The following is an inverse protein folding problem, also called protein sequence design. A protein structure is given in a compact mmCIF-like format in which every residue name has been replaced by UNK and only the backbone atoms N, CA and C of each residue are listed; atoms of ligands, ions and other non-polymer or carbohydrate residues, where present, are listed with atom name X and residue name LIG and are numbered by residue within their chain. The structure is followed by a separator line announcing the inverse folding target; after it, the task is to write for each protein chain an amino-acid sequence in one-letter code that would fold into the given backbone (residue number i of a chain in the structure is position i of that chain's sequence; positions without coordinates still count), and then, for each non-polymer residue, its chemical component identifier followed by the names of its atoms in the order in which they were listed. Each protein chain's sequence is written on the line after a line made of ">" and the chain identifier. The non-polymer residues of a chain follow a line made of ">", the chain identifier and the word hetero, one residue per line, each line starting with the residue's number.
data_IF_512474017577
#
_entry.id   IF_512474017577
#
_cell.length_a   1.000
_cell.length_b   1.000
_cell.length_c   1.000
_cell.angle_alpha   90.00
_cell.angle_beta   90.00
_cell.angle_gamma   90.00
#
_symmetry.space_group_name_H-M   'P 1'
#
loop_
_entity.id
_entity.type
_entity.pdbx_description
1 polymer ?
#
# COMPACT_ATOMS: atom_id res chain seq x y z
N UNK A 1 16.55 -57.64 -10.81
CA UNK A 1 15.74 -56.58 -10.90
C UNK A 1 14.48 -57.52 -12.14
N UNK A 2 13.54 -57.90 -11.65
CA UNK A 2 13.05 -58.69 -13.06
C UNK A 2 12.21 -57.78 -14.29
N UNK A 3 12.63 -57.40 -15.17
CA UNK A 3 11.63 -56.32 -15.91
C UNK A 3 9.99 -57.30 -16.37
N UNK A 4 9.30 -57.29 -16.91
CA UNK A 4 7.83 -57.54 -16.77
C UNK A 4 7.37 -56.45 -17.98
N UNK A 5 7.73 -57.16 -19.18
CA UNK A 5 6.19 -57.04 -20.68
C UNK A 5 6.25 -55.49 -21.13
N UNK A 6 6.57 -55.20 -22.05
CA UNK A 6 5.51 -54.43 -23.18
C UNK A 6 4.95 -54.94 -23.67
N UNK A 7 3.66 -54.42 -24.02
CA UNK A 7 2.52 -54.67 -25.29
C UNK A 7 3.15 -54.42 -26.10
N UNK A 8 3.34 -55.04 -26.84
CA UNK A 8 3.72 -55.11 -28.57
C UNK A 8 2.53 -53.85 -29.01
N UNK A 9 2.59 -52.48 -29.14
CA UNK A 9 2.01 -51.67 -30.15
C UNK A 9 2.17 -52.51 -31.82
N UNK A 10 0.57 -52.59 -32.15
CA UNK A 10 0.80 -52.94 -33.93
C UNK A 10 0.56 -51.69 -34.13
N UNK A 11 0.07 -50.33 -34.16
CA UNK A 11 0.02 -49.01 -34.76
C UNK A 11 0.07 -47.98 -33.34
N UNK A 12 0.90 -46.64 -33.77
CA UNK A 12 0.18 -45.42 -33.16
C UNK A 12 -0.63 -44.72 -34.28
N UNK A 13 -1.44 -44.04 -33.83
CA UNK A 13 -2.23 -42.91 -34.32
C UNK A 13 -1.74 -41.79 -33.77
N UNK A 14 -2.06 -40.66 -34.80
CA UNK A 14 -1.69 -39.09 -34.14
C UNK A 14 -3.08 -38.67 -34.79
N UNK A 15 -3.80 -37.59 -33.95
CA UNK A 15 -5.04 -37.41 -34.03
C UNK A 15 -4.84 -35.90 -33.96
N UNK A 16 -4.94 -34.86 -34.53
CA UNK A 16 -5.46 -33.18 -34.32
C UNK A 16 -6.44 -33.06 -33.72
N UNK A 17 -6.70 -32.54 -32.73
CA UNK A 17 -7.60 -32.31 -31.99
C UNK A 17 -8.45 -31.15 -32.59
N UNK A 18 -7.40 -30.06 -33.17
CA UNK A 18 -7.97 -28.73 -33.32
C UNK A 18 -9.02 -28.43 -34.32
N UNK A 19 -9.32 -29.39 -35.07
CA UNK A 19 -10.15 -29.46 -36.55
C UNK A 19 -10.83 -30.21 -36.40
N UNK A 20 -12.18 -29.98 -36.69
CA UNK A 20 -13.38 -30.79 -37.14
C UNK A 20 -13.16 -31.79 -38.13
N UNK A 21 -12.40 -31.66 -39.36
CA UNK A 21 -11.81 -32.28 -40.33
C UNK A 21 -10.82 -33.17 -40.40
N UNK A 22 -11.40 -34.47 -40.56
CA UNK A 22 -10.15 -35.55 -40.28
C UNK A 22 -9.50 -35.95 -41.60
N UNK A 23 -8.12 -35.19 -41.66
CA UNK A 23 -7.58 -35.88 -42.88
C UNK A 23 -6.54 -36.78 -42.03
N UNK A 24 -6.66 -38.26 -42.34
CA UNK A 24 -5.80 -39.48 -41.33
C UNK A 24 -5.09 -39.90 -42.76
N UNK A 25 -3.64 -39.44 -42.47
CA UNK A 25 -2.65 -40.73 -43.08
C UNK A 25 -2.27 -41.55 -42.45
N UNK A 26 -1.96 -42.63 -42.72
CA UNK A 26 -1.60 -44.05 -42.26
C UNK A 26 -0.49 -44.08 -42.98
N UNK A 27 0.79 -44.44 -42.04
CA UNK A 27 2.53 -44.62 -41.80
C UNK A 27 2.70 -46.12 -41.50
N UNK A 28 2.70 -46.71 -42.75
CA UNK A 28 3.58 -48.29 -42.22
C UNK A 28 4.67 -48.31 -41.36
N UNK A 29 5.17 -48.88 -40.73
CA UNK A 29 5.84 -49.04 -39.73
C UNK A 29 6.86 -50.04 -40.17
N UNK A 30 6.59 -50.95 -41.33
CA UNK A 30 6.96 -52.75 -41.90
C UNK A 30 7.60 -51.97 -42.84
N UNK A 31 7.41 -51.01 -43.82
CA UNK A 31 7.86 -50.64 -45.05
C UNK A 31 8.10 -49.49 -45.10
N UNK A 32 9.30 -48.82 -44.52
CA UNK A 32 9.31 -47.30 -44.60
C UNK A 32 10.71 -47.38 -45.58
N UNK A 33 10.25 -46.57 -46.86
CA UNK A 33 11.66 -46.24 -48.22
C UNK A 33 12.88 -45.70 -47.01
N UNK A 34 13.82 -45.82 -47.40
CA UNK A 34 14.95 -45.54 -46.81
C UNK A 34 14.91 -43.68 -46.54
N UNK A 35 14.81 -43.43 -45.40
CA UNK A 35 14.70 -41.65 -45.56
C UNK A 35 15.96 -41.11 -45.40
N UNK A 36 16.02 -40.68 -46.92
CA UNK A 36 17.62 -40.06 -46.95
C UNK A 36 17.09 -38.73 -46.76
N UNK A 37 17.76 -38.42 -44.75
CA UNK A 37 17.75 -37.35 -44.35
C UNK A 37 19.08 -36.39 -44.82
N UNK A 38 18.80 -35.85 -45.69
CA UNK A 38 20.24 -34.69 -46.19
C UNK A 38 20.20 -34.21 -45.13
N UNK A 39 22.24 -34.10 -44.95
CA UNK A 39 22.68 -33.55 -43.87
C UNK A 39 22.58 -32.45 -44.07
N UNK A 40 21.50 -31.85 -43.51
CA UNK A 40 21.59 -30.57 -43.01
C UNK A 40 22.51 -30.20 -42.14
N UNK A 41 23.80 -29.55 -41.97
CA UNK A 41 24.42 -29.15 -41.29
C UNK A 41 23.90 -28.52 -40.10
N UNK A 42 23.20 -28.40 -38.92
CA UNK A 42 22.68 -28.44 -37.59
C UNK A 42 23.80 -27.24 -37.16
N UNK A 43 23.04 -25.77 -37.60
CA UNK A 43 23.77 -24.76 -37.39
C UNK A 43 23.65 -24.73 -35.64
N UNK A 44 24.56 -24.51 -34.91
CA UNK A 44 24.20 -24.66 -33.36
C UNK A 44 24.44 -23.27 -32.86
N UNK A 45 23.07 -22.59 -32.67
CA UNK A 45 22.99 -21.21 -31.97
C UNK A 45 23.44 -21.24 -30.55
N UNK A 46 24.16 -20.89 -29.72
CA UNK A 46 24.01 -20.70 -28.21
C UNK A 46 23.29 -19.14 -28.06
N UNK A 47 22.08 -18.84 -27.97
CA UNK A 47 21.34 -18.06 -27.34
C UNK A 47 21.58 -17.49 -26.16
N UNK A 48 22.09 -16.04 -25.90
CA UNK A 48 22.69 -15.53 -24.42
C UNK A 48 21.09 -15.08 -23.96
N UNK A 49 20.29 -15.78 -23.19
CA UNK A 49 19.10 -15.79 -22.42
C UNK A 49 19.19 -14.38 -21.49
N UNK A 50 19.23 -13.23 -21.55
CA UNK A 50 18.89 -12.51 -20.39
C UNK A 50 17.33 -12.79 -19.64
N UNK A 51 17.46 -13.12 -18.74
CA UNK A 51 16.34 -12.81 -17.88
C UNK A 51 16.30 -11.46 -17.25
N UNK A 52 14.94 -10.90 -17.94
CA UNK A 52 14.48 -9.96 -17.27
C UNK A 52 13.48 -10.32 -16.47
N UNK A 53 13.84 -9.93 -15.35
CA UNK A 53 12.45 -9.93 -14.40
C UNK A 53 11.73 -8.77 -14.21
N UNK A 54 10.71 -8.63 -15.01
CA UNK A 54 9.84 -7.23 -14.80
C UNK A 54 9.11 -7.47 -13.52
N UNK A 55 9.48 -6.88 -12.28
CA UNK A 55 8.69 -6.49 -11.50
C UNK A 55 7.16 -5.87 -11.81
N UNK A 56 6.25 -6.72 -11.94
CA UNK A 56 4.24 -6.29 -11.68
C UNK A 56 4.45 -5.76 -10.84
N UNK A 57 4.50 -4.27 -10.71
CA UNK A 57 4.06 -3.27 -9.07
C UNK A 57 2.76 -3.30 -9.40
N UNK A 58 1.95 -4.25 -8.38
CA UNK A 58 0.17 -3.75 -8.49
C UNK A 58 0.45 -3.01 -7.38
N UNK A 59 -0.17 -1.39 -7.75
CA UNK A 59 -0.43 -0.53 -6.76
C UNK A 59 -2.12 -0.03 -6.37
N UNK A 60 -2.04 -0.49 -5.09
CA UNK A 60 -2.97 -0.49 -4.42
C UNK A 60 -3.58 0.63 -3.65
N UNK A 61 -4.69 1.04 -3.31
CA UNK A 61 -4.58 2.50 -2.88
C UNK A 61 -5.05 2.48 -1.59
N UNK A 62 -4.33 2.74 -0.58
CA UNK A 62 -4.21 3.15 0.56
C UNK A 62 -4.39 4.75 1.07
N UNK A 63 -5.25 4.66 2.45
CA UNK A 63 -5.99 5.91 2.92
C UNK A 63 -5.67 5.55 4.23
N UNK A 64 -4.20 6.79 4.38
CA UNK A 64 -3.45 7.42 5.63
C UNK A 64 -3.62 8.15 6.16
N UNK A 65 -3.77 8.31 7.57
CA UNK A 65 -4.04 10.06 7.79
C UNK A 65 -3.20 10.04 9.07
N UNK A 66 -2.43 10.83 9.18
CA UNK A 66 -2.17 11.41 10.30
C UNK A 66 -2.30 12.84 11.15
N UNK A 67 -2.48 12.98 12.40
CA UNK A 67 -2.69 14.05 13.11
C UNK A 67 -1.42 14.27 13.78
N UNK A 68 -0.33 15.63 13.75
CA UNK A 68 0.25 16.08 14.44
C UNK A 68 -0.67 16.97 15.56
N UNK A 69 -0.25 17.24 16.67
CA UNK A 69 -0.02 18.26 17.96
C UNK A 69 0.82 18.57 18.20
N UNK A 70 1.05 20.28 18.21
CA UNK A 70 1.75 21.26 18.88
C UNK A 70 1.27 21.82 20.04
N UNK A 71 1.79 21.12 21.37
CA UNK A 71 0.78 22.09 22.58
C UNK A 71 1.26 23.04 23.54
N UNK A 72 1.24 24.57 23.99
CA UNK A 72 2.32 24.95 24.59
C UNK A 72 0.98 25.45 26.01
N UNK A 73 1.86 24.43 27.25
CA UNK A 73 1.43 25.03 28.45
C UNK A 73 2.25 25.91 29.28
N UNK A 74 1.01 26.65 29.65
CA UNK A 74 1.73 28.05 30.97
C UNK A 74 1.59 28.14 32.45
N UNK A 75 1.94 28.54 33.62
CA UNK A 75 1.47 29.03 34.59
C UNK A 75 0.80 30.42 34.42
N UNK A 76 0.12 30.68 35.66
CA UNK A 76 -0.27 31.74 35.06
C UNK A 76 0.08 32.48 36.90
N UNK A 77 0.92 33.86 36.56
CA UNK A 77 1.41 34.27 37.46
C UNK A 77 0.68 35.17 38.25
N UNK A 78 1.66 35.81 39.29
CA UNK A 78 0.92 37.43 40.27
C UNK A 78 1.06 38.23 38.70
N UNK A 79 -0.08 38.84 38.67
CA UNK A 79 0.09 40.38 37.68
C UNK A 79 0.37 39.90 35.98
N UNK A 80 -0.83 38.98 35.68
CA UNK A 80 -0.30 38.52 34.54
C UNK A 80 0.90 37.88 34.34
N UNK A 81 1.89 37.64 35.09
CA UNK A 81 3.19 37.03 34.66
C UNK A 81 3.00 35.84 34.27
N UNK A 82 2.93 35.43 32.68
CA UNK A 82 3.39 33.96 32.31
C UNK A 82 4.61 33.49 32.16
N UNK A 83 4.55 32.08 32.70
CA UNK A 83 5.29 31.51 32.49
C UNK A 83 5.38 30.19 32.19
N UNK A 84 6.34 29.76 30.77
CA UNK A 84 6.08 28.03 30.20
C UNK A 84 6.42 26.93 31.74
N UNK A 85 5.25 25.91 31.60
CA UNK A 85 5.85 25.22 32.30
C UNK A 85 6.65 24.17 32.47
N UNK A 86 7.56 23.53 33.02
CA UNK A 86 8.20 22.71 32.65
C UNK A 86 7.64 21.69 31.74
N UNK A 87 8.12 20.98 30.98
CA UNK A 87 7.71 20.26 29.68
C UNK A 87 6.60 20.67 28.87
N UNK A 88 6.42 22.29 29.23
CA UNK A 88 5.08 22.87 28.66
C UNK A 88 4.88 22.92 27.43
N UNK A 89 6.40 22.92 26.54
CA UNK A 89 5.97 22.76 24.64
C UNK A 89 5.87 21.36 24.55
N UNK A 90 5.18 20.50 23.96
CA UNK A 90 5.00 19.17 23.54
C UNK A 90 4.44 19.06 21.88
N UNK A 91 5.24 18.65 21.36
CA UNK A 91 4.95 18.18 19.95
C UNK A 91 4.85 16.26 19.96
N UNK A 92 3.69 15.85 19.40
CA UNK A 92 3.91 14.64 19.57
C UNK A 92 2.60 13.92 18.20
N UNK A 93 2.68 12.92 17.61
CA UNK A 93 1.74 12.31 16.67
C UNK A 93 0.51 11.93 17.30
N UNK A 94 -0.56 12.06 17.36
CA UNK A 94 -1.75 11.74 17.75
C UNK A 94 -2.10 10.45 17.26
N UNK A 95 -2.04 9.32 17.74
CA UNK A 95 -3.07 8.07 16.88
C UNK A 95 -4.18 8.36 16.74
N UNK A 96 -4.66 7.65 15.81
CA UNK A 96 -5.97 7.76 15.10
C UNK A 96 -6.74 6.48 14.82
N UNK A 97 -7.73 6.19 15.32
CA UNK A 97 -8.73 5.11 14.46
C UNK A 97 -8.80 5.11 13.37
N UNK A 98 -8.82 3.74 12.52
CA UNK A 98 -9.01 3.58 11.24
C UNK A 98 -10.55 3.90 10.68
N UNK A 99 -11.53 3.99 11.78
CA UNK A 99 -12.55 4.93 11.33
C UNK A 99 -12.87 6.07 11.45
N UNK A 100 -11.84 7.08 12.29
CA UNK A 100 -11.91 8.29 12.00
C UNK A 100 -11.14 9.04 11.19
N UNK A 101 -9.89 8.33 10.66
CA UNK A 101 -9.50 8.60 9.59
C UNK A 101 -10.14 8.45 8.38
N UNK A 102 -11.35 7.46 8.41
CA UNK A 102 -12.74 7.40 7.29
C UNK A 102 -13.52 8.10 7.17
N UNK A 103 -13.78 8.58 8.22
CA UNK A 103 -14.98 9.66 8.36
C UNK A 103 -13.88 11.25 8.05
N UNK A 104 -12.79 11.61 8.46
CA UNK A 104 -12.14 12.84 8.07
C UNK A 104 -11.76 12.72 6.56
N UNK A 105 -11.32 11.47 5.73
CA UNK A 105 -11.24 11.01 4.49
C UNK A 105 -12.68 11.37 4.07
N UNK A 106 -13.67 10.79 3.94
CA UNK A 106 -15.30 10.85 3.24
C UNK A 106 -15.63 12.12 3.69
N UNK A 107 -15.65 12.57 4.58
CA UNK A 107 -16.52 13.69 5.00
C UNK A 107 -15.43 14.91 5.40
N UNK A 108 -14.39 15.00 5.31
CA UNK A 108 -13.93 16.06 5.13
C UNK A 108 -13.54 16.66 6.45
N UNK A 109 -13.89 15.51 7.98
CA UNK A 109 -14.02 16.34 9.39
C UNK A 109 -13.49 15.38 10.14
N UNK A 110 -12.94 16.27 11.27
CA UNK A 110 -11.89 15.38 11.97
C UNK A 110 -12.35 16.07 13.62
N UNK A 111 -12.39 15.26 14.00
CA UNK A 111 -12.75 15.90 16.14
C UNK A 111 -12.11 15.23 17.25
N UNK A 112 -11.05 16.26 17.74
CA UNK A 112 -10.28 16.00 18.66
C UNK A 112 -10.66 16.84 20.24
N UNK A 113 -10.85 15.83 21.23
CA UNK A 113 -11.75 16.42 22.14
C UNK A 113 -12.84 16.86 21.98
N UNK A 114 -13.33 18.16 22.26
CA UNK A 114 -14.52 19.46 22.13
C UNK A 114 -13.95 20.24 20.68
N UNK A 115 -12.62 19.87 20.06
CA UNK A 115 -12.31 20.79 18.15
C UNK A 115 -12.64 20.05 17.20
N UNK A 116 -13.66 20.79 16.64
CA UNK A 116 -13.72 20.00 15.03
C UNK A 116 -12.85 20.96 14.08
N UNK A 117 -12.26 19.78 13.23
CA UNK A 117 -11.91 20.20 11.64
C UNK A 117 -12.60 20.38 11.10
N UNK A 118 -13.31 20.89 10.22
CA UNK A 118 -13.71 20.73 8.94
C UNK A 118 -13.25 21.46 7.45
N UNK A 119 -13.48 20.86 6.35
CA UNK A 119 -13.54 21.11 5.17
C UNK A 119 -11.61 20.70 5.00
N UNK A 120 -11.09 19.69 5.49
CA UNK A 120 -10.36 18.53 4.99
C UNK A 120 -10.47 18.11 3.88
N UNK A 121 -9.57 18.42 2.72
CA UNK A 121 -9.70 17.43 1.84
C UNK A 121 -8.77 16.63 1.47
N UNK A 122 -9.45 15.36 0.90
CA UNK A 122 -8.57 14.19 0.84
C UNK A 122 -7.82 14.45 -0.12
N UNK A 123 -6.65 13.99 0.21
CA UNK A 123 -5.31 14.44 -0.95
C UNK A 123 -5.77 13.20 -2.70
N UNK A 124 -6.26 13.91 -3.25
CA UNK A 124 -6.23 13.94 -4.88
C UNK A 124 -4.52 13.77 -5.23
N UNK A 125 -3.75 14.66 -5.12
CA UNK A 125 -2.24 15.09 -6.09
C UNK A 125 -1.59 15.73 -5.29
N UNK A 126 -1.92 16.09 -3.64
CA UNK A 126 -0.79 17.02 -2.97
C UNK A 126 -1.47 17.02 -1.45
N UNK A 127 -0.31 16.47 -0.45
CA UNK A 127 -0.70 16.81 0.47
C UNK A 127 -1.40 17.79 1.68
N UNK A 128 -3.25 17.95 1.95
CA UNK A 128 -3.68 18.89 2.42
C UNK A 128 -3.62 18.81 3.87
N UNK A 129 -3.76 19.71 4.23
CA UNK A 129 -2.93 19.88 5.58
C UNK A 129 -4.15 21.46 6.51
N UNK A 130 -4.65 20.84 7.37
CA UNK A 130 -5.90 21.67 7.89
C UNK A 130 -4.89 22.60 9.18
N UNK A 131 -4.98 23.09 9.71
CA UNK A 131 -4.18 23.48 10.71
C UNK A 131 -5.56 24.72 11.52
N UNK A 132 -5.40 24.31 13.38
CA UNK A 132 -6.71 25.05 13.78
C UNK A 132 -5.69 25.32 15.18
N UNK A 133 -5.41 26.43 15.47
CA UNK A 133 -5.18 26.89 17.04
C UNK A 133 -6.37 27.24 17.79
N UNK A 134 -6.25 25.91 18.70
CA UNK A 134 -7.27 25.91 19.74
C UNK A 134 -6.83 26.36 21.43
N UNK A 135 -7.12 27.82 21.65
CA UNK A 135 -7.19 28.20 22.95
C UNK A 135 -8.41 27.71 23.63
N UNK A 136 -7.84 27.43 24.85
CA UNK A 136 -8.61 27.08 25.65
C UNK A 136 -9.18 28.22 26.81
N UNK A 137 -10.31 28.17 26.52
CA UNK A 137 -11.20 30.00 27.77
C UNK A 137 -10.06 29.56 29.57
N UNK A 138 -9.21 30.59 29.59
CA UNK A 138 -8.70 30.62 30.19
C UNK A 138 -9.14 31.10 31.68
N UNK A 139 -9.61 30.52 32.58
CA UNK A 139 -10.22 30.86 33.91
C UNK A 139 -9.32 31.73 34.43
N UNK A 140 -9.73 33.07 34.46
CA UNK A 140 -9.38 34.27 35.87
C UNK A 140 -9.31 33.45 36.95
N UNK A 141 -8.02 33.29 37.05
CA UNK A 141 -8.10 32.59 38.63
C UNK A 141 -7.17 34.22 39.34
N UNK A 142 -7.75 34.43 40.77
CA UNK A 142 -7.84 35.62 41.08
C UNK A 142 -6.26 35.36 42.82
N UNK A 143 -5.57 34.09 42.42
CA UNK A 143 -4.33 33.52 43.24
C UNK A 143 -3.09 33.69 43.13
N UNK A 144 -2.33 33.35 43.74
CA UNK A 144 -0.69 34.06 43.38
C UNK A 144 -0.41 32.74 42.91
N UNK A 145 -1.03 31.45 42.75
CA UNK A 145 -0.33 30.32 42.25
C UNK A 145 -1.65 29.66 42.27
N UNK A 146 -2.01 29.20 40.31
CA UNK A 146 -2.63 29.13 39.72
C UNK A 146 -2.55 27.70 39.18
N UNK A 147 -3.24 26.26 39.28
CA UNK A 147 -2.90 25.49 38.20
C UNK A 147 -2.46 25.93 36.83
N UNK A 148 -1.59 24.95 36.51
CA UNK A 148 -0.71 25.43 35.18
C UNK A 148 -2.13 25.06 34.33
N UNK A 149 -2.17 25.91 33.11
CA UNK A 149 -3.32 25.73 32.20
C UNK A 149 -3.08 25.67 30.75
N UNK A 150 -3.13 24.79 29.84
CA UNK A 150 -2.85 24.73 28.49
C UNK A 150 -3.31 26.20 27.83
N UNK A 151 -2.68 26.72 27.19
CA UNK A 151 -2.89 28.16 26.43
C UNK A 151 -3.15 27.86 25.03
N UNK A 152 -1.99 27.17 23.93
CA UNK A 152 -2.26 27.42 23.02
C UNK A 152 -1.82 25.51 22.53
N UNK A 153 -2.88 25.12 21.76
CA UNK A 153 -2.20 23.82 20.89
C UNK A 153 -3.00 24.05 19.55
N UNK A 154 -1.85 23.88 18.38
CA UNK A 154 -1.91 24.10 17.55
C UNK A 154 -1.83 22.47 16.83
N UNK A 155 -3.20 22.36 16.43
CA UNK A 155 -3.29 20.61 15.82
C UNK A 155 -3.63 20.68 14.13
N UNK A 156 -2.45 20.12 13.69
CA UNK A 156 -2.33 19.74 11.84
C UNK A 156 -3.06 18.46 11.71
N UNK A 157 -3.81 18.32 10.84
CA UNK A 157 -4.45 17.21 9.89
C UNK A 157 -4.18 17.17 8.71
N UNK A 158 -3.75 15.72 8.62
CA UNK A 158 -3.17 15.37 6.98
C UNK A 158 -4.12 14.04 7.17
N UNK A 159 -4.40 14.14 5.75
CA UNK A 159 -5.73 13.38 5.49
C UNK A 159 -5.40 13.03 3.97
#
# INVERSE_FOLDING_TARGET
>A
MAITQWESAYAIIGYDCRSKILNMTTISLVDIDDCELGEEKAEMFLPEIALLQLNEYEHTKIIQCKVEVNRVIQHCGWQSYNSIVNQGINEYIFPISREMCQVAHDHGTFRIGNTVFDGLMPNGETPDSKTQEVYPLLPRINTSTGPPTEIATTQRVFV
#
